data_IF_658846949229
#
_entry.id   IF_658846949229
#
_cell.length_a   1.000
_cell.length_b   1.000
_cell.length_c   1.000
_cell.angle_alpha   90.00
_cell.angle_beta   90.00
_cell.angle_gamma   90.00
#
_symmetry.space_group_name_H-M   'P 1'
#
loop_
_entity.id
_entity.type
_entity.pdbx_description
1 polymer ?
#
# COMPACT_ATOMS: atom_id res chain seq x y z
N UNK A 1 15.57 -22.42 16.40
CA UNK A 1 14.78 -21.36 16.96
C UNK A 1 14.07 -20.40 15.77
N UNK A 2 12.36 -20.14 15.28
CA UNK A 2 12.20 -20.20 13.95
C UNK A 2 11.91 -18.25 14.31
N UNK A 3 13.29 -17.79 12.96
CA UNK A 3 12.73 -16.61 12.58
C UNK A 3 12.21 -16.27 11.84
N UNK A 4 10.99 -17.24 11.32
CA UNK A 4 9.75 -16.98 10.56
C UNK A 4 8.69 -16.60 11.32
N UNK A 5 8.73 -16.71 13.01
CA UNK A 5 7.45 -16.32 13.66
C UNK A 5 7.45 -14.38 13.62
N UNK A 6 8.58 -14.14 13.33
CA UNK A 6 8.46 -12.24 13.64
C UNK A 6 7.64 -11.97 12.32
N UNK A 7 7.22 -12.54 11.41
CA UNK A 7 6.42 -12.47 10.13
C UNK A 7 4.99 -12.67 9.84
N UNK A 8 4.86 -13.41 11.69
CA UNK A 8 3.27 -13.37 12.11
C UNK A 8 2.26 -12.57 12.28
N UNK A 9 2.96 -11.35 12.19
CA UNK A 9 2.17 -9.81 13.02
C UNK A 9 1.14 -9.84 11.65
N UNK A 10 1.75 -9.40 10.79
CA UNK A 10 0.57 -8.76 10.10
C UNK A 10 0.45 -9.42 8.31
N UNK A 11 -0.88 -9.39 7.86
CA UNK A 11 -0.88 -10.43 6.42
C UNK A 11 -0.85 -8.90 5.69
N UNK A 12 -0.59 -9.18 4.16
CA UNK A 12 -0.51 -8.21 3.30
C UNK A 12 -1.57 -7.40 2.89
N UNK A 13 -2.85 -7.79 3.68
CA UNK A 13 -4.24 -6.70 3.85
C UNK A 13 -4.41 -6.42 4.78
N UNK A 14 -3.46 -6.86 5.79
CA UNK A 14 -4.01 -5.49 7.34
C UNK A 14 -2.56 -4.71 6.71
N UNK A 15 -1.63 -4.81 5.94
CA UNK A 15 -0.90 -3.32 4.99
C UNK A 15 -1.49 -2.78 4.41
N UNK A 16 -2.61 -3.62 3.31
CA UNK A 16 -3.49 -2.86 2.61
C UNK A 16 -4.90 -1.68 3.11
N UNK A 17 -5.48 -2.46 4.16
CA UNK A 17 -6.39 -1.77 5.01
C UNK A 17 -5.79 -0.91 5.67
N UNK A 18 -4.76 -0.46 6.24
CA UNK A 18 -3.67 0.84 6.83
C UNK A 18 -3.47 1.84 5.43
N UNK A 19 -3.16 1.11 4.49
CA UNK A 19 -3.17 2.10 3.41
C UNK A 19 -4.22 2.54 2.96
N UNK A 20 -5.46 1.91 3.12
CA UNK A 20 -6.63 3.19 2.67
C UNK A 20 -7.21 3.55 3.73
N UNK A 21 -7.20 3.42 5.01
CA UNK A 21 -7.19 4.12 5.96
C UNK A 21 -5.66 5.83 5.81
N UNK A 22 -4.37 5.76 5.20
CA UNK A 22 -4.28 6.69 5.06
C UNK A 22 -4.64 7.52 4.04
N UNK A 23 -4.71 6.86 3.00
CA UNK A 23 -5.30 7.57 1.61
C UNK A 23 -6.65 8.33 2.23
N UNK A 24 -7.78 7.82 2.99
CA UNK A 24 -8.57 8.49 3.29
C UNK A 24 -8.74 9.70 4.22
N UNK A 25 -7.14 9.59 5.01
CA UNK A 25 -6.34 10.79 5.05
C UNK A 25 -6.14 11.86 4.37
N UNK A 26 -5.72 11.07 3.17
CA UNK A 26 -4.89 12.32 1.88
C UNK A 26 -3.67 12.40 2.35
N UNK A 27 -3.19 11.02 3.56
CA UNK A 27 -1.66 11.09 3.42
C UNK A 27 -0.92 10.28 2.60
N UNK A 28 -1.26 10.12 0.99
CA UNK A 28 -1.21 9.57 0.14
C UNK A 28 0.63 8.87 0.19
N UNK A 29 1.02 9.58 0.61
CA UNK A 29 2.99 9.56 1.04
C UNK A 29 3.06 8.33 1.57
N UNK A 30 2.33 8.43 2.74
CA UNK A 30 2.00 7.12 3.60
C UNK A 30 1.38 6.26 3.34
N UNK A 31 0.62 6.23 2.36
CA UNK A 31 -0.66 5.21 2.10
C UNK A 31 0.20 4.14 0.91
N UNK A 32 1.23 4.81 0.06
CA UNK A 32 1.81 4.10 -0.75
C UNK A 32 2.85 3.43 0.16
N UNK A 33 3.73 3.80 0.72
CA UNK A 33 4.37 3.04 1.76
C UNK A 33 3.79 1.74 1.51
N UNK A 34 3.16 1.84 2.69
CA UNK A 34 1.83 0.80 3.08
C UNK A 34 1.60 -0.40 2.23
N UNK A 35 1.47 0.04 0.95
CA UNK A 35 0.48 -0.64 -0.04
C UNK A 35 2.31 -1.39 -0.77
N UNK A 36 3.18 -1.03 -0.40
CA UNK A 36 4.65 -0.90 -1.28
C UNK A 36 5.00 -2.49 -0.03
N UNK A 37 5.01 -2.20 0.82
CA UNK A 37 4.46 -3.39 2.89
C UNK A 37 3.90 -4.33 2.17
N UNK A 38 2.23 -3.84 1.30
CA UNK A 38 1.89 -5.08 1.67
C UNK A 38 2.15 -6.33 0.42
N UNK A 39 2.69 -5.36 -0.71
CA UNK A 39 3.37 -6.23 -2.07
C UNK A 39 4.50 -7.04 -1.69
N UNK A 40 5.61 -6.18 -0.67
CA UNK A 40 7.03 -7.07 -0.48
C UNK A 40 5.95 -8.17 0.33
N UNK A 41 5.44 -8.36 1.49
CA UNK A 41 4.72 -8.91 2.01
C UNK A 41 4.44 -10.25 1.15
N UNK A 42 2.91 -9.50 0.27
CA UNK A 42 2.27 -10.74 -0.34
C UNK A 42 3.55 -11.65 -1.20
N UNK A 43 4.20 -11.39 -1.98
CA UNK A 43 5.75 -11.55 -2.68
C UNK A 43 6.29 -12.79 -1.62
N UNK A 44 6.12 -12.26 -0.42
CA UNK A 44 7.24 -13.62 0.27
C UNK A 44 5.97 -14.58 1.06
N UNK A 45 4.81 -14.35 1.37
CA UNK A 45 3.66 -15.08 1.52
C UNK A 45 2.78 -15.68 0.75
N UNK A 46 2.34 -15.32 -0.50
CA UNK A 46 1.43 -15.47 -1.24
C UNK A 46 1.62 -15.17 -2.58
N UNK A 47 2.67 -15.36 -3.13
CA UNK A 47 3.31 -15.06 -4.28
C UNK A 47 2.34 -15.35 -5.67
N UNK A 48 1.18 -16.53 -5.71
CA UNK A 48 0.43 -16.70 -6.15
C UNK A 48 -1.02 -15.64 -6.53
N UNK A 49 -1.01 -14.66 -5.73
CA UNK A 49 -2.12 -14.12 -5.92
C UNK A 49 -2.42 -12.87 -6.26
N UNK A 50 -2.45 -13.72 -7.47
CA UNK A 50 -2.37 -12.06 -8.77
C UNK A 50 -3.63 -11.00 -8.49
N UNK A 51 -4.79 -11.77 -8.08
CA UNK A 51 -5.35 -10.73 -7.48
C UNK A 51 -5.19 -9.45 -6.87
N UNK A 52 -4.33 -9.95 -5.49
CA UNK A 52 -4.48 -8.93 -4.44
C UNK A 52 -3.16 -8.02 -5.25
N UNK A 53 -2.60 -8.46 -5.87
CA UNK A 53 -0.85 -8.18 -6.79
C UNK A 53 -1.36 -6.83 -7.55
N UNK A 54 -2.47 -7.19 -8.32
CA UNK A 54 -3.12 -6.17 -9.11
C UNK A 54 -3.77 -5.12 -8.33
N UNK A 55 -4.36 -5.32 -7.35
CA UNK A 55 -5.16 -4.34 -6.64
C UNK A 55 -4.26 -3.29 -5.73
N UNK A 56 -2.76 -4.19 -5.27
CA UNK A 56 -1.73 -3.17 -4.66
C UNK A 56 -1.35 -2.50 -5.32
N UNK A 57 -1.62 -2.61 -6.75
CA UNK A 57 -0.36 -2.04 -7.62
C UNK A 57 -1.65 -0.79 -8.14
N UNK A 58 -2.89 -1.49 -8.56
CA UNK A 58 -3.60 0.07 -8.99
C UNK A 58 -3.71 0.95 -7.59
N UNK A 59 -3.70 0.73 -6.41
CA UNK A 59 -3.74 1.60 -5.57
C UNK A 59 -2.43 2.31 -5.40
N UNK A 60 -1.26 1.84 -5.43
CA UNK A 60 -0.19 2.50 -5.91
C UNK A 60 0.24 3.35 -6.84
N UNK A 61 -0.99 3.08 -7.83
CA UNK A 61 -1.09 4.31 -8.81
C UNK A 61 -1.72 5.32 -8.75
N UNK A 62 -3.33 4.82 -7.76
CA UNK A 62 -3.70 5.85 -7.47
C UNK A 62 -3.22 7.11 -6.15
N UNK A 63 -2.36 6.34 -5.38
CA UNK A 63 -1.58 7.50 -4.37
C UNK A 63 -0.69 8.04 -5.50
N UNK A 64 -0.02 8.31 -6.07
CA UNK A 64 0.75 8.96 -7.29
C UNK A 64 -0.27 9.72 -7.82
N UNK A 65 -1.56 9.75 -8.41
CA UNK A 65 -2.27 10.51 -9.06
C UNK A 65 -2.86 11.28 -8.15
N UNK A 66 -3.26 11.13 -7.36
CA UNK A 66 -3.44 11.74 -5.83
C UNK A 66 -2.73 13.11 -5.31
N UNK A 67 -1.23 12.27 -5.26
CA UNK A 67 -0.48 13.49 -4.90
C UNK A 67 -0.01 14.18 -6.22
N UNK A 68 0.06 14.22 -7.24
CA UNK A 68 0.18 14.77 -8.37
C UNK A 68 -1.05 15.64 -8.62
N UNK A 69 -1.90 15.57 -8.29
CA UNK A 69 -3.27 16.38 -8.02
C UNK A 69 -3.65 17.19 -7.05
N UNK A 70 -3.14 16.72 -5.65
CA UNK A 70 -2.79 17.85 -4.61
C UNK A 70 -1.81 18.46 -4.67
N UNK A 71 -0.80 18.48 -5.66
CA UNK A 71 0.08 19.73 -6.13
C UNK A 71 -0.15 20.41 -7.37
N UNK A 72 -1.48 20.43 -7.89
CA UNK A 72 -1.88 20.84 -8.83
C UNK A 72 -2.80 21.89 -8.47
N UNK A 73 -3.61 21.31 -7.89
CA UNK A 73 -4.67 22.43 -6.54
C UNK A 73 -4.38 23.21 -5.99
N UNK A 74 -2.74 23.07 -5.70
CA UNK A 74 -2.34 24.05 -4.67
C UNK A 74 -0.95 25.14 -5.23
N UNK A 75 -1.10 24.62 -6.54
CA UNK A 75 -0.15 25.78 -7.29
C UNK A 75 -1.01 27.09 -8.07
N UNK A 76 -2.66 26.77 -8.29
CA UNK A 76 -2.93 27.81 -8.84
C UNK A 76 -3.71 28.84 -7.09
N UNK A 77 -3.31 29.08 -6.46
CA UNK A 77 -3.79 30.07 -5.16
C UNK A 77 -2.74 30.86 -4.68
#
# INVERSE_FOLDING_TARGET
>A
MSILKLFSGKTPEDHEQKGDELFSFDLWGKAKIEYERALDKLAKTSPQNHELKTRLQEKIHQTKEALALGHEQNADD
#
